data_IF_104548977248
#
_entry.id   IF_104548977248
#
_cell.length_a   1.000
_cell.length_b   1.000
_cell.length_c   1.000
_cell.angle_alpha   90.00
_cell.angle_beta   90.00
_cell.angle_gamma   90.00
#
_symmetry.space_group_name_H-M   'P 1'
#
loop_
_entity.id
_entity.type
_entity.pdbx_description
1 polymer ?
#
# COMPACT_ATOMS: atom_id res chain seq x y z
N UNK A 1 25.88 18.74 -11.56
CA UNK A 1 25.40 18.91 -10.17
C UNK A 1 23.87 19.23 -10.14
N UNK A 2 23.78 20.01 -10.80
CA UNK A 2 21.94 20.76 -10.54
C UNK A 2 21.25 19.07 -10.71
N UNK A 3 21.59 18.68 -12.36
CA UNK A 3 20.84 17.24 -12.52
C UNK A 3 20.60 16.17 -11.43
N UNK A 4 21.73 16.43 -10.79
CA UNK A 4 21.61 14.91 -9.46
C UNK A 4 21.23 15.27 -8.44
N UNK A 5 20.78 16.59 -7.90
CA UNK A 5 19.85 16.98 -6.86
C UNK A 5 18.70 16.94 -6.98
N UNK A 6 17.96 17.21 -8.61
CA UNK A 6 16.46 17.05 -9.25
C UNK A 6 16.38 15.37 -9.21
N UNK A 7 17.26 15.03 -9.89
CA UNK A 7 16.80 13.26 -9.34
C UNK A 7 16.74 12.82 -7.85
N UNK A 8 17.12 12.96 -7.21
CA UNK A 8 17.16 12.67 -5.69
C UNK A 8 16.40 13.14 -5.32
N UNK A 9 15.85 14.62 -5.13
CA UNK A 9 14.14 14.92 -5.14
C UNK A 9 13.21 14.56 -5.46
N UNK A 10 13.18 14.42 -6.56
CA UNK A 10 12.42 13.37 -7.17
C UNK A 10 11.85 11.87 -6.50
N UNK A 11 13.23 11.32 -5.96
CA UNK A 11 13.25 9.76 -5.25
C UNK A 11 12.73 10.08 -3.89
N UNK A 12 12.46 11.31 -3.38
CA UNK A 12 12.28 11.55 -1.94
C UNK A 12 10.93 11.63 -1.91
N UNK A 13 10.46 12.47 -3.02
CA UNK A 13 8.92 12.72 -3.65
C UNK A 13 8.20 11.93 -3.63
N UNK A 14 8.75 10.87 -4.74
CA UNK A 14 8.09 9.71 -5.15
C UNK A 14 7.97 8.60 -3.54
N UNK A 15 9.01 8.72 -2.61
CA UNK A 15 8.91 7.65 -1.33
C UNK A 15 8.00 8.36 -0.65
N UNK A 16 7.48 9.70 -0.40
CA UNK A 16 6.85 9.85 0.26
C UNK A 16 5.55 9.82 -0.23
N UNK A 17 4.86 9.83 -1.14
CA UNK A 17 3.97 9.70 -1.71
C UNK A 17 3.54 8.04 -2.32
N UNK A 18 4.91 7.18 -2.09
CA UNK A 18 4.39 5.94 -1.82
C UNK A 18 3.90 5.81 -0.24
N UNK A 19 4.41 6.41 0.43
CA UNK A 19 3.82 6.46 1.96
C UNK A 19 2.29 6.70 2.12
N UNK A 20 2.75 7.41 1.38
CA UNK A 20 1.10 8.23 1.62
C UNK A 20 -0.18 7.31 1.13
N UNK A 21 0.33 6.64 -0.22
CA UNK A 21 -0.29 6.10 -1.12
C UNK A 21 -1.08 4.47 0.03
N UNK A 22 0.19 3.98 0.51
CA UNK A 22 0.09 2.77 1.43
C UNK A 22 -0.70 3.00 2.54
N UNK A 23 -0.61 4.47 3.43
CA UNK A 23 -1.41 4.83 4.49
C UNK A 23 -3.00 4.72 3.72
N UNK A 24 -3.30 5.41 2.78
CA UNK A 24 -4.72 5.48 1.89
C UNK A 24 -5.37 4.21 1.79
N UNK A 25 -4.14 3.45 1.00
CA UNK A 25 -5.22 2.26 1.34
C UNK A 25 -5.62 0.98 2.76
N UNK A 26 -4.90 1.25 3.09
CA UNK A 26 -4.62 1.02 4.76
C UNK A 26 -6.01 1.26 5.38
N UNK A 27 -6.00 2.94 5.36
CA UNK A 27 -7.61 3.50 5.62
C UNK A 27 -8.76 3.04 4.92
N UNK A 28 -9.12 2.89 3.57
CA UNK A 28 -9.99 2.68 2.63
C UNK A 28 -10.12 0.54 3.24
N UNK A 29 -8.90 -0.01 3.21
CA UNK A 29 -9.35 -1.40 3.71
C UNK A 29 -10.40 -1.46 5.09
N UNK A 30 -10.01 -1.26 5.85
CA UNK A 30 -10.53 -0.86 7.04
C UNK A 30 -11.92 -0.23 6.91
N UNK A 31 -11.88 0.93 6.43
CA UNK A 31 -13.21 1.55 6.47
C UNK A 31 -14.58 0.93 5.94
N UNK A 32 -14.22 -0.29 4.56
CA UNK A 32 -14.89 -1.11 3.70
C UNK A 32 -14.98 -1.94 4.90
N UNK A 33 -14.22 -2.75 5.79
CA UNK A 33 -14.71 -3.87 6.70
C UNK A 33 -15.79 -3.31 8.16
N UNK A 34 -15.56 -2.17 8.78
CA UNK A 34 -16.31 -1.59 9.10
C UNK A 34 -18.00 -1.62 8.46
N UNK A 35 -17.86 -1.32 7.08
CA UNK A 35 -18.99 -1.33 6.48
C UNK A 35 -19.77 -2.70 6.36
N UNK A 36 -19.00 -3.87 6.31
CA UNK A 36 -19.35 -5.11 6.29
C UNK A 36 -19.77 -5.87 7.48
N UNK A 37 -18.71 -5.36 8.72
CA UNK A 37 -18.91 -5.90 9.84
C UNK A 37 -19.70 -5.01 11.04
N UNK A 38 -20.92 -5.67 11.81
CA UNK A 38 -21.45 -4.79 12.46
C UNK A 38 -20.75 -4.54 14.10
N UNK A 39 -20.20 -5.17 14.28
CA UNK A 39 -18.80 -4.79 15.40
C UNK A 39 -17.66 -5.65 14.83
N UNK A 40 -16.66 -4.83 14.03
CA UNK A 40 -15.35 -5.05 13.40
C UNK A 40 -14.19 -5.17 14.49
N UNK A 41 -14.53 -4.12 15.79
CA UNK A 41 -13.31 -3.89 16.78
C UNK A 41 -13.13 -5.05 17.42
N UNK A 42 -14.72 -5.46 17.62
CA UNK A 42 -14.22 -6.85 18.76
C UNK A 42 -14.39 -8.64 18.29
N UNK A 43 -14.58 -8.43 16.76
CA UNK A 43 -14.53 -9.01 15.88
C UNK A 43 -13.15 -10.09 15.55
N UNK A 44 -12.85 -11.12 15.97
CA UNK A 44 -11.78 -11.42 15.46
C UNK A 44 -11.66 -12.15 13.88
N UNK A 45 -12.77 -12.40 13.55
CA UNK A 45 -13.22 -12.53 12.15
C UNK A 45 -13.04 -11.51 11.06
N UNK A 46 -13.40 -10.67 11.58
CA UNK A 46 -12.76 -9.11 11.11
C UNK A 46 -11.25 -8.66 10.85
N UNK A 47 -10.75 -9.00 12.13
CA UNK A 47 -9.36 -8.61 12.27
C UNK A 47 -8.84 -9.81 11.30
N UNK A 48 -8.92 -11.22 11.05
CA UNK A 48 -8.02 -12.22 10.20
C UNK A 48 -8.48 -11.77 8.74
N UNK A 49 -9.80 -10.88 8.26
CA UNK A 49 -10.55 -11.05 6.85
C UNK A 49 -9.42 -9.55 6.33
N UNK A 50 -8.86 -8.82 7.13
CA UNK A 50 -8.25 -7.84 7.35
C UNK A 50 -6.68 -8.31 7.10
N UNK A 51 -6.37 -8.71 7.89
CA UNK A 51 -4.85 -9.18 7.82
C UNK A 51 -4.98 -10.63 6.47
N UNK A 52 -5.73 -10.87 6.27
CA UNK A 52 -5.60 -11.72 4.65
C UNK A 52 -5.96 -10.77 3.15
N UNK A 53 -7.09 -10.01 3.39
CA UNK A 53 -7.07 -8.75 2.42
C UNK A 53 -5.66 -7.78 1.98
N UNK A 54 -4.71 -7.14 3.32
CA UNK A 54 -4.21 -6.17 3.08
C UNK A 54 -2.78 -7.35 2.57
N UNK A 55 -2.77 -8.51 3.39
CA UNK A 55 -1.53 -9.19 2.66
C UNK A 55 -1.83 -9.67 1.30
N UNK A 56 -2.86 -9.62 0.60
CA UNK A 56 -3.31 -10.16 -0.62
C UNK A 56 -3.05 -8.42 -1.63
N UNK A 57 -3.24 -7.39 -0.85
CA UNK A 57 -3.12 -6.68 -1.92
C UNK A 57 -1.13 -6.18 -1.90
N UNK A 58 -0.71 -6.53 -0.61
CA UNK A 58 0.47 -6.10 -0.57
C UNK A 58 1.31 -6.84 -1.54
N UNK A 59 0.90 -8.04 -1.84
CA UNK A 59 1.55 -9.18 -3.29
C UNK A 59 1.04 -8.98 -4.65
N UNK A 60 0.00 -8.43 -4.83
CA UNK A 60 -0.47 -7.64 -5.91
C UNK A 60 0.46 -6.84 -6.33
N UNK A 61 1.19 -5.75 -5.12
CA UNK A 61 1.60 -4.69 -5.13
C UNK A 61 3.12 -4.82 -5.89
N UNK A 62 3.54 -5.71 -5.14
CA UNK A 62 4.90 -6.57 -5.45
C UNK A 62 5.15 -6.99 -6.53
N UNK A 63 4.24 -7.81 -7.19
CA UNK A 63 4.23 -8.09 -8.10
C UNK A 63 3.97 -7.26 -9.48
N UNK A 64 3.48 -6.11 -9.26
CA UNK A 64 3.61 -5.27 -10.42
C UNK A 64 4.89 -4.38 -10.35
N UNK A 65 5.22 -4.05 -9.16
CA UNK A 65 6.54 -3.48 -8.68
C UNK A 65 7.45 -4.30 -9.44
N UNK A 66 7.60 -5.50 -8.72
CA UNK A 66 8.82 -6.64 -9.36
C UNK A 66 8.45 -6.93 -11.12
N UNK A 67 7.84 -6.51 -11.97
CA UNK A 67 7.58 -6.62 -13.06
C UNK A 67 8.03 -5.28 -14.09
N UNK A 68 7.48 -4.37 -13.51
CA UNK A 68 8.17 -2.89 -14.03
C UNK A 68 9.57 -2.77 -13.85
N UNK A 69 10.29 -3.42 -12.72
CA UNK A 69 11.75 -3.24 -12.28
C UNK A 69 12.00 -4.47 -13.49
N UNK A 70 11.88 -5.73 -13.98
CA UNK A 70 12.39 -6.62 -14.49
C UNK A 70 12.99 -6.08 -15.91
N UNK A 71 11.29 -5.18 -16.14
CA UNK A 71 11.51 -5.06 -17.60
C UNK A 71 12.46 -3.86 -17.97
N UNK A 72 12.92 -2.92 -17.17
CA UNK A 72 14.33 -2.28 -17.20
C UNK A 72 15.64 -3.23 -17.09
N UNK A 73 15.92 -4.11 -17.06
CA UNK A 73 16.88 -5.13 -16.83
C UNK A 73 17.32 -6.33 -18.44
#
# INVERSE_FOLDING_TARGET
MQAEASTKIAGYVLASFGLVAGLAWNEAIKALIEQIFPSPSDSILAKLIYAVVVTIFVIAVTIVVTRITRRKS
#
